data_IF_284720468892
#
_entry.id   IF_284720468892
#
_cell.length_a   1.000
_cell.length_b   1.000
_cell.length_c   1.000
_cell.angle_alpha   90.00
_cell.angle_beta   90.00
_cell.angle_gamma   90.00
#
_symmetry.space_group_name_H-M   'P 1'
#
loop_
_entity.id
_entity.type
_entity.pdbx_description
1 polymer ?
#
# COMPACT_ATOMS: atom_id res chain seq x y z
N UNK A 1 25.62 -24.24 -28.20
CA UNK A 1 24.19 -23.47 -28.09
C UNK A 1 23.63 -24.21 -26.36
N UNK A 2 23.50 -22.87 -25.87
CA UNK A 2 22.87 -22.85 -24.69
C UNK A 2 22.66 -20.86 -24.10
N UNK A 3 21.64 -20.57 -24.90
CA UNK A 3 20.86 -19.19 -24.59
C UNK A 3 19.93 -19.61 -23.78
N UNK A 4 20.71 -19.53 -22.14
CA UNK A 4 19.95 -20.00 -20.91
C UNK A 4 19.56 -18.57 -20.42
N UNK A 5 18.32 -18.21 -21.27
CA UNK A 5 17.86 -16.81 -20.86
C UNK A 5 17.01 -17.47 -19.34
N UNK A 6 17.44 -17.44 -17.64
CA UNK A 6 17.18 -18.25 -16.59
C UNK A 6 16.55 -16.57 -16.73
N UNK A 7 14.68 -16.97 -16.87
CA UNK A 7 13.92 -15.94 -16.51
C UNK A 7 13.86 -16.25 -15.07
N UNK A 8 15.21 -15.82 -14.38
CA UNK A 8 15.31 -15.21 -12.63
C UNK A 8 13.56 -14.80 -12.30
N UNK A 9 12.65 -15.20 -12.25
CA UNK A 9 11.62 -14.59 -11.20
C UNK A 9 12.03 -14.66 -10.09
N UNK A 10 12.14 -13.37 -9.36
CA UNK A 10 12.87 -13.20 -8.56
C UNK A 10 11.35 -12.95 -6.79
N UNK A 11 11.80 -14.11 -6.26
CA UNK A 11 10.52 -14.44 -5.18
C UNK A 11 10.80 -13.68 -3.98
N UNK A 12 9.95 -13.24 -3.04
CA UNK A 12 9.94 -12.10 -1.69
C UNK A 12 8.51 -13.01 -0.60
N UNK A 13 8.54 -13.22 -0.09
CA UNK A 13 7.89 -12.83 1.30
C UNK A 13 6.82 -12.26 1.38
N UNK A 14 5.50 -12.41 1.57
CA UNK A 14 4.19 -11.47 1.74
C UNK A 14 4.16 -11.35 3.13
N UNK A 15 4.69 -9.66 3.34
CA UNK A 15 4.36 -9.27 4.44
C UNK A 15 2.97 -9.50 5.38
N UNK A 16 2.18 -10.04 4.62
CA UNK A 16 0.88 -9.88 5.39
C UNK A 16 0.80 -11.84 5.96
N UNK A 17 1.24 -12.88 5.07
CA UNK A 17 1.17 -13.93 5.95
C UNK A 17 2.10 -14.87 5.36
N UNK A 18 3.24 -14.43 5.50
CA UNK A 18 4.30 -15.01 5.07
C UNK A 18 4.66 -16.03 4.00
N UNK A 19 3.82 -16.13 2.88
CA UNK A 19 3.89 -17.26 1.99
C UNK A 19 5.03 -16.16 1.15
N UNK A 20 5.14 -17.53 0.23
CA UNK A 20 6.19 -17.08 -0.89
C UNK A 20 6.19 -16.78 -2.28
N UNK A 21 6.54 -15.61 -2.85
CA UNK A 21 5.11 -15.29 -4.22
C UNK A 21 6.06 -14.83 -5.01
N UNK A 22 5.95 -14.51 -6.41
CA UNK A 22 6.70 -14.09 -7.34
C UNK A 22 7.15 -12.28 -7.08
N UNK A 23 7.74 -11.54 -6.87
CA UNK A 23 7.81 -10.14 -7.07
C UNK A 23 6.70 -9.67 -8.22
N UNK A 24 6.48 -9.68 -9.03
CA UNK A 24 5.82 -9.02 -10.00
C UNK A 24 4.55 -9.56 -9.64
N UNK A 25 3.66 -10.23 -9.17
CA UNK A 25 2.33 -10.75 -8.59
C UNK A 25 1.78 -9.00 -8.16
N UNK A 26 0.52 -8.63 -8.38
CA UNK A 26 0.16 -7.68 -8.09
C UNK A 26 -0.67 -7.97 -6.59
N UNK A 27 -0.87 -9.37 -6.56
CA UNK A 27 -1.78 -9.98 -4.92
C UNK A 27 -1.10 -10.99 -4.89
N UNK A 28 -1.25 -11.58 -3.62
CA UNK A 28 -0.65 -12.84 -2.87
C UNK A 28 -2.03 -13.52 -3.35
N UNK A 29 -1.58 -14.83 -3.85
CA UNK A 29 -2.38 -16.14 -4.21
C UNK A 29 -3.25 -16.57 -3.29
N UNK A 30 -2.44 -16.91 -1.83
CA UNK A 30 -3.00 -17.69 -0.92
C UNK A 30 -3.76 -16.89 0.20
N UNK A 31 -3.55 -15.10 0.53
CA UNK A 31 -4.24 -14.55 1.54
C UNK A 31 -4.94 -13.27 0.62
N UNK A 32 -4.45 -12.97 -0.73
CA UNK A 32 -5.59 -11.95 -1.78
C UNK A 32 -5.35 -10.43 -1.12
N UNK A 33 -4.07 -10.28 -0.71
CA UNK A 33 -3.12 -9.10 0.15
C UNK A 33 -2.93 -8.36 -1.20
N UNK A 34 -3.04 -7.24 -1.54
CA UNK A 34 -3.06 -6.65 -2.99
C UNK A 34 -1.59 -5.96 -2.52
N UNK A 35 -0.65 -5.56 -3.45
CA UNK A 35 0.57 -5.30 -3.22
C UNK A 35 0.23 -4.01 -4.28
N UNK A 36 -0.54 -2.88 -3.80
CA UNK A 36 -0.54 -1.24 -4.29
C UNK A 36 0.60 -1.21 -3.98
N UNK A 37 1.08 -0.43 -5.40
CA UNK A 37 1.75 0.65 -5.00
C UNK A 37 1.28 1.85 -4.72
N UNK A 38 1.90 2.20 -3.59
CA UNK A 38 1.97 2.77 -2.30
C UNK A 38 1.90 4.38 -3.49
N UNK A 39 0.07 4.71 -3.40
CA UNK A 39 -0.17 5.63 -4.02
C UNK A 39 0.49 7.01 -3.41
N UNK A 40 1.25 7.94 -4.26
CA UNK A 40 1.81 9.04 -3.88
C UNK A 40 0.72 10.32 -3.01
N UNK A 41 -0.39 9.36 -3.17
CA UNK A 41 -1.33 9.76 -2.56
C UNK A 41 -1.44 9.93 -0.98
N UNK A 42 -0.56 10.63 -0.24
CA UNK A 42 0.07 10.72 1.17
C UNK A 42 -1.53 10.76 1.93
N UNK A 43 -1.57 9.73 2.54
CA UNK A 43 -2.99 9.43 3.47
C UNK A 43 -2.40 9.30 5.10
N UNK A 44 -3.13 10.55 5.48
CA UNK A 44 -3.89 11.07 7.09
C UNK A 44 -4.37 10.15 7.91
N UNK A 45 -4.38 10.12 9.06
CA UNK A 45 -4.81 10.13 10.16
C UNK A 45 -5.89 10.87 10.66
N UNK A 46 -7.29 10.69 10.83
CA UNK A 46 -8.11 12.09 11.43
C UNK A 46 -7.60 11.60 13.35
N UNK A 47 -7.07 12.97 13.45
CA UNK A 47 -6.31 12.63 15.11
C UNK A 47 -8.13 12.74 16.20
N UNK A 48 -9.07 13.27 15.71
CA UNK A 48 -10.00 13.06 16.49
C UNK A 48 -11.00 11.83 16.28
N UNK A 49 -10.71 10.97 15.36
CA UNK A 49 -11.80 10.14 14.96
C UNK A 49 -11.33 9.04 14.29
N UNK A 50 -10.02 8.87 14.40
CA UNK A 50 -9.05 7.62 13.28
C UNK A 50 -9.22 7.35 12.22
N UNK A 51 -10.65 8.30 11.00
CA UNK A 51 -10.80 8.00 9.86
C UNK A 51 -9.20 8.43 9.08
N UNK A 52 -8.75 7.65 8.80
CA UNK A 52 -8.18 7.74 7.22
C UNK A 52 -8.72 8.51 5.94
N UNK A 53 -7.53 9.56 5.54
CA UNK A 53 -8.04 9.75 4.27
C UNK A 53 -6.99 10.52 3.88
N UNK A 54 -6.97 11.29 2.48
CA UNK A 54 -6.18 11.91 2.01
C UNK A 54 -5.60 13.25 3.38
N UNK A 55 -4.20 13.16 3.25
CA UNK A 55 -3.30 14.04 4.00
C UNK A 55 -3.40 15.80 3.89
N UNK A 56 -3.98 16.00 2.53
CA UNK A 56 -4.54 17.56 1.94
C UNK A 56 -5.54 17.63 1.96
N UNK A 57 -6.75 16.85 2.51
CA UNK A 57 -7.72 17.45 3.27
C UNK A 57 -8.00 18.15 4.24
N UNK A 58 -8.30 19.15 4.22
CA UNK A 58 -9.37 20.47 5.04
C UNK A 58 -9.72 20.46 5.90
N UNK A 59 -10.50 19.59 5.90
CA UNK A 59 -11.69 19.13 7.74
C UNK A 59 -11.59 17.42 7.04
N UNK A 60 -11.88 16.85 8.31
CA UNK A 60 -12.45 15.35 8.15
C UNK A 60 -13.81 15.03 7.07
N UNK A 61 -13.50 13.62 6.26
CA UNK A 61 -14.99 13.26 5.43
C UNK A 61 -15.76 13.08 6.55
N UNK A 62 -15.72 12.28 8.43
CA UNK A 62 -16.47 11.60 8.63
C UNK A 62 -16.89 12.55 10.18
N UNK A 63 -16.16 13.16 10.60
CA UNK A 63 -16.51 14.03 11.92
C UNK A 63 -16.49 15.49 11.82
N UNK A 64 -15.97 16.19 10.66
CA UNK A 64 -16.01 17.82 10.55
C UNK A 64 -15.32 18.49 11.04
N UNK A 65 -14.44 18.21 11.41
CA UNK A 65 -13.19 18.56 12.31
C UNK A 65 -12.29 18.85 11.26
N UNK A 66 -12.24 20.71 11.19
CA UNK A 66 -11.01 21.12 10.03
C UNK A 66 -9.61 20.82 10.70
N UNK A 67 -8.94 20.98 9.76
CA UNK A 67 -7.47 20.65 9.73
C UNK A 67 -6.36 21.97 9.85
N UNK A 68 -5.99 22.46 10.74
CA UNK A 68 -4.89 24.09 10.80
C UNK A 68 -3.69 23.26 10.52
N UNK A 69 -3.18 23.77 9.69
CA UNK A 69 -1.45 23.78 9.36
C UNK A 69 -1.30 24.94 9.80
N UNK A 70 -0.40 24.61 10.79
CA UNK A 70 0.17 25.94 11.29
C UNK A 70 1.75 26.30 10.33
N UNK A 71 1.62 27.62 9.54
CA UNK A 71 2.35 28.08 8.50
C UNK A 71 4.37 28.66 9.43
#
# INVERSE_FOLDING_TARGET
>A
MTNETTEDNPMAECGACGSIIPLNSQSCPDCNAVFGQVSDSSLGECGACGTIQPSDALKCINCGVSFVEET
#
